data_IF_227523415765
#
_entry.id   IF_227523415765
#
_cell.length_a   1.000
_cell.length_b   1.000
_cell.length_c   1.000
_cell.angle_alpha   90.00
_cell.angle_beta   90.00
_cell.angle_gamma   90.00
#
_symmetry.space_group_name_H-M   'P 1'
#
loop_
_entity.id
_entity.type
_entity.pdbx_description
1 polymer ?
#
# COMPACT_ATOMS: atom_id res chain seq x y z
N UNK A 1 33.41 -7.31 -1.61
CA UNK A 1 34.36 -6.08 -2.48
C UNK A 1 34.52 -6.02 -4.00
N UNK A 2 34.78 -7.42 -4.54
CA UNK A 2 34.69 -7.49 -5.74
C UNK A 2 33.43 -7.77 -6.35
N UNK A 3 32.23 -7.98 -5.62
CA UNK A 3 30.67 -7.53 -6.58
C UNK A 3 30.43 -6.11 -6.23
N UNK A 4 31.26 -5.25 -5.67
CA UNK A 4 30.87 -3.99 -6.02
C UNK A 4 31.40 -3.21 -6.94
N UNK A 5 32.77 -3.78 -7.51
CA UNK A 5 33.56 -3.54 -8.32
C UNK A 5 32.68 -3.87 -9.73
N UNK A 6 31.97 -4.96 -10.14
CA UNK A 6 31.60 -5.60 -11.00
C UNK A 6 30.31 -4.77 -10.84
N UNK A 7 29.62 -3.79 -10.19
CA UNK A 7 28.29 -3.85 -9.75
C UNK A 7 28.33 -2.34 -10.11
N UNK A 8 27.14 -2.07 -9.78
CA UNK A 8 26.48 -0.81 -9.57
C UNK A 8 26.78 0.22 -8.67
N UNK A 9 26.80 1.77 -8.90
CA UNK A 9 27.28 2.49 -8.13
C UNK A 9 26.80 2.20 -6.40
N UNK A 10 25.41 1.55 -6.57
CA UNK A 10 24.59 1.42 -5.68
C UNK A 10 25.53 0.56 -4.27
N UNK A 11 26.19 -0.29 -4.76
CA UNK A 11 26.87 -0.69 -3.56
C UNK A 11 27.73 -0.09 -3.16
N UNK A 12 28.55 1.34 -3.80
CA UNK A 12 29.58 1.96 -3.45
C UNK A 12 28.70 3.05 -2.17
N UNK A 13 27.66 3.13 -2.81
CA UNK A 13 26.50 3.95 -1.63
C UNK A 13 26.31 3.89 -0.71
N UNK A 14 25.76 2.28 -1.00
CA UNK A 14 26.02 1.50 0.20
C UNK A 14 26.75 1.50 1.68
N UNK A 15 28.05 1.20 0.73
CA UNK A 15 29.21 0.98 1.68
C UNK A 15 29.35 1.94 2.09
N UNK A 16 29.63 3.12 1.43
CA UNK A 16 30.19 4.26 2.17
C UNK A 16 29.41 4.74 3.07
N UNK A 17 28.00 4.53 3.39
CA UNK A 17 27.01 4.91 3.81
C UNK A 17 27.17 4.25 5.48
N UNK A 18 27.15 3.29 5.28
CA UNK A 18 27.76 2.41 6.79
C UNK A 18 29.20 2.81 7.21
N UNK A 19 29.99 3.28 6.21
CA UNK A 19 31.67 3.27 6.91
C UNK A 19 31.20 5.00 7.28
N UNK A 20 30.85 5.82 6.79
CA UNK A 20 30.45 7.00 7.25
C UNK A 20 29.67 7.03 8.73
N UNK A 21 28.74 5.84 9.30
CA UNK A 21 27.71 6.11 10.20
C UNK A 21 28.74 5.21 10.72
N UNK A 22 30.05 4.06 10.89
CA UNK A 22 30.30 3.47 12.03
C UNK A 22 31.80 4.91 12.23
N UNK A 23 32.06 5.96 11.28
CA UNK A 23 32.81 6.77 11.40
C UNK A 23 32.42 7.93 12.64
N UNK A 24 31.43 7.91 12.46
CA UNK A 24 30.66 9.09 13.23
C UNK A 24 30.38 8.27 14.96
N UNK A 25 29.71 6.90 14.81
CA UNK A 25 30.01 6.91 16.03
C UNK A 25 31.05 5.61 16.71
N UNK A 26 31.82 6.11 16.42
CA UNK A 26 33.22 5.71 16.60
C UNK A 26 33.44 4.36 16.90
N UNK A 27 32.76 3.42 15.89
CA UNK A 27 32.38 1.68 16.37
C UNK A 27 32.58 1.38 15.14
N UNK A 28 33.15 -0.23 15.47
CA UNK A 28 33.07 -0.86 14.59
C UNK A 28 31.82 -1.64 13.81
N UNK A 29 31.88 -1.66 12.50
CA UNK A 29 30.54 -2.13 11.90
C UNK A 29 30.22 -3.26 12.01
N UNK A 30 29.29 -3.64 13.05
CA UNK A 30 28.71 -4.80 13.53
C UNK A 30 27.30 -5.14 13.25
N UNK A 31 27.10 -6.12 12.89
CA UNK A 31 25.67 -6.93 12.42
C UNK A 31 24.76 -6.38 13.27
N UNK A 32 24.49 -6.01 14.00
CA UNK A 32 23.54 -4.91 14.87
C UNK A 32 23.62 -3.74 14.11
N UNK A 33 24.52 -3.10 13.81
CA UNK A 33 24.66 -1.65 13.42
C UNK A 33 23.96 -1.64 12.25
N UNK A 34 24.31 -2.62 11.07
CA UNK A 34 23.56 -2.84 9.74
C UNK A 34 22.14 -3.06 10.41
N UNK A 35 21.93 -3.87 11.56
CA UNK A 35 20.18 -4.28 11.36
C UNK A 35 19.55 -2.82 11.80
N UNK A 36 20.35 -2.19 12.67
CA UNK A 36 19.38 -0.61 12.95
C UNK A 36 19.47 0.12 12.06
N UNK A 37 20.62 0.30 10.84
CA UNK A 37 20.44 1.08 9.52
C UNK A 37 19.70 0.91 9.09
N UNK A 38 19.26 -1.12 8.84
CA UNK A 38 18.34 -1.73 8.07
C UNK A 38 16.97 -1.55 8.13
N UNK A 39 17.00 -1.69 9.29
CA UNK A 39 15.52 -0.86 10.18
C UNK A 39 15.18 0.39 9.26
N UNK A 40 15.67 1.32 10.09
CA UNK A 40 15.66 2.59 9.54
C UNK A 40 15.22 3.05 8.13
N UNK A 41 16.04 2.22 7.04
CA UNK A 41 15.70 1.89 5.59
C UNK A 41 14.00 1.72 5.58
N UNK A 42 14.01 0.21 6.11
CA UNK A 42 12.88 -0.17 5.86
C UNK A 42 11.55 0.31 6.64
N UNK A 43 11.78 1.04 7.77
CA UNK A 43 10.82 2.46 8.15
C UNK A 43 10.62 3.69 7.11
N UNK A 44 11.64 3.99 6.76
CA UNK A 44 11.05 5.19 5.86
C UNK A 44 10.24 4.25 4.85
N UNK A 45 10.25 3.25 4.43
CA UNK A 45 9.37 2.48 3.44
C UNK A 45 8.03 2.18 3.54
N UNK A 46 8.09 1.64 4.77
CA UNK A 46 7.20 1.10 5.37
C UNK A 46 5.90 2.64 5.92
N UNK A 47 5.67 3.44 4.68
CA UNK A 47 4.44 3.99 5.56
C UNK A 47 3.25 3.48 5.38
N UNK A 48 3.02 3.52 6.61
CA UNK A 48 1.44 2.98 6.73
C UNK A 48 0.10 3.60 6.11
N UNK A 49 0.03 2.78 4.71
CA UNK A 49 -1.17 3.22 4.19
C UNK A 49 -2.68 2.86 5.12
N UNK A 50 -3.49 4.07 5.09
CA UNK A 50 -4.62 4.48 5.92
C UNK A 50 -5.86 3.97 4.56
N UNK A 51 -6.99 3.40 5.31
CA UNK A 51 -7.88 3.18 5.07
C UNK A 51 -8.46 4.73 4.27
N UNK A 52 -8.17 5.31 5.18
CA UNK A 52 -9.02 6.62 4.62
C UNK A 52 -7.63 7.31 3.43
N UNK A 53 -6.95 6.90 3.44
CA UNK A 53 -5.95 7.46 2.01
C UNK A 53 -6.76 6.91 0.78
N UNK A 54 -6.41 5.53 1.12
CA UNK A 54 -7.32 4.28 0.21
C UNK A 54 -8.63 5.25 -0.57
N UNK A 55 -9.54 5.04 0.01
CA UNK A 55 -11.17 5.91 -0.05
C UNK A 55 -10.55 7.32 -0.73
N UNK A 56 -9.86 7.88 -0.37
CA UNK A 56 -9.55 9.43 -0.88
C UNK A 56 -9.27 9.52 -2.55
N UNK A 57 -8.02 8.38 -2.82
CA UNK A 57 -7.42 8.03 -3.79
C UNK A 57 -8.77 7.47 -4.74
N UNK A 58 -9.02 6.32 -4.47
CA UNK A 58 -10.37 5.80 -4.98
C UNK A 58 -11.18 7.12 -5.68
N UNK A 59 -11.76 7.65 -4.85
CA UNK A 59 -12.57 9.02 -5.19
C UNK A 59 -12.70 9.65 -5.72
N UNK A 60 -10.79 10.51 -5.37
CA UNK A 60 -10.37 10.90 -7.05
C UNK A 60 -10.41 10.30 -8.42
N UNK A 61 -9.84 9.30 -8.37
CA UNK A 61 -10.08 8.83 -9.37
C UNK A 61 -11.53 8.53 -10.11
N UNK A 62 -12.52 7.66 -9.46
CA UNK A 62 -13.51 7.38 -10.08
C UNK A 62 -14.59 8.83 -10.07
N UNK A 63 -13.80 10.12 -9.34
CA UNK A 63 -14.76 11.52 -9.46
C UNK A 63 -15.91 11.33 -9.30
N UNK A 64 -15.86 11.14 -7.96
CA UNK A 64 -17.45 10.47 -6.71
C UNK A 64 -16.89 11.40 -5.53
N UNK A 65 -18.10 11.56 -5.01
CA UNK A 65 -17.66 11.95 -3.96
C UNK A 65 -17.22 10.96 -2.78
N UNK A 66 -16.79 11.73 -1.12
CA UNK A 66 -16.19 10.63 -0.25
C UNK A 66 -17.59 10.34 0.26
N UNK A 67 -18.84 11.11 0.65
CA UNK A 67 -19.71 10.51 0.89
C UNK A 67 -20.30 9.60 0.58
N UNK A 68 -20.01 9.57 -0.64
CA UNK A 68 -20.65 8.28 -1.44
C UNK A 68 -20.05 6.76 -1.32
N UNK A 69 -19.07 7.09 -0.48
CA UNK A 69 -18.06 5.83 0.04
C UNK A 69 -18.72 5.13 1.70
N UNK A 70 -19.46 5.72 2.33
CA UNK A 70 -19.69 5.46 3.47
C UNK A 70 -21.68 5.66 3.07
N UNK A 71 -22.47 5.75 2.05
CA UNK A 71 -23.81 5.68 1.96
C UNK A 71 -24.09 4.30 1.49
N UNK A 72 -25.98 4.69 1.74
CA UNK A 72 -26.34 2.97 1.40
C UNK A 72 -26.51 2.84 -0.26
N UNK A 73 -26.38 3.95 -1.03
CA UNK A 73 -26.44 3.50 -2.39
C UNK A 73 -25.93 2.49 -3.17
N UNK A 74 -26.78 1.85 -3.85
CA UNK A 74 -26.26 0.82 -4.37
C UNK A 74 -26.24 1.05 -6.37
N UNK A 75 -26.31 2.16 -6.60
CA UNK A 75 -25.91 2.42 -8.14
C UNK A 75 -24.88 2.54 -8.31
N UNK A 76 -24.21 1.17 -9.64
CA UNK A 76 -23.39 1.18 -10.23
C UNK A 76 -22.16 2.06 -10.22
N UNK A 77 -21.97 3.13 -10.41
CA UNK A 77 -21.42 3.92 -10.49
C UNK A 77 -20.83 4.46 -9.23
N UNK A 78 -21.46 4.18 -7.79
CA UNK A 78 -20.92 4.30 -6.54
C UNK A 78 -20.74 2.87 -5.78
N UNK A 79 -21.27 1.82 -6.48
CA UNK A 79 -20.94 0.54 -5.90
C UNK A 79 -19.79 -0.15 -6.14
N UNK A 80 -19.64 -0.02 -7.31
CA UNK A 80 -18.14 -0.65 -7.98
C UNK A 80 -16.74 0.35 -7.56
N UNK A 81 -16.67 1.61 -7.47
CA UNK A 81 -15.46 2.16 -6.51
C UNK A 81 -15.69 1.70 -4.82
N UNK A 82 -16.81 1.86 -4.75
CA UNK A 82 -16.68 1.25 -3.22
C UNK A 82 -15.61 -0.51 -2.81
N UNK A 83 -16.57 -1.13 -3.95
CA UNK A 83 -16.11 -2.32 -4.37
C UNK A 83 -14.30 -2.43 -4.59
N UNK A 84 -13.72 -1.83 -5.23
CA UNK A 84 -12.29 -1.44 -5.27
C UNK A 84 -12.08 -0.96 -4.23
N UNK A 85 -12.24 -0.03 -3.21
CA UNK A 85 -11.73 0.47 -1.76
C UNK A 85 -11.48 -0.33 -1.20
N UNK A 86 -12.39 -1.52 -0.87
CA UNK A 86 -12.45 -2.46 0.13
C UNK A 86 -11.31 -3.40 -0.44
N UNK A 87 -11.26 -3.86 -1.53
CA UNK A 87 -10.50 -4.19 -2.35
C UNK A 87 -9.15 -4.03 -1.70
N UNK A 88 -8.93 -3.09 -2.21
CA UNK A 88 -7.30 -2.15 -2.36
C UNK A 88 -7.15 -2.05 -0.53
N UNK A 89 -8.07 -2.05 0.68
CA UNK A 89 -7.87 -2.03 2.00
C UNK A 89 -7.37 -3.15 2.30
N UNK A 90 -7.68 -4.44 2.04
CA UNK A 90 -7.51 -5.66 2.36
C UNK A 90 -6.39 -5.73 1.89
N UNK A 91 -6.07 -5.79 0.62
CA UNK A 91 -4.85 -6.06 -0.22
C UNK A 91 -3.61 -5.29 0.18
N UNK A 92 -3.99 -3.99 0.60
CA UNK A 92 -2.55 -3.29 1.19
C UNK A 92 -2.48 -2.93 3.01
N UNK A 93 -3.62 -3.30 3.15
CA UNK A 93 -3.49 -3.14 4.22
C UNK A 93 -3.82 -4.27 5.54
N UNK A 94 -3.39 -4.38 6.59
CA UNK A 94 -3.45 -5.57 7.77
C UNK A 94 -4.52 -5.58 8.17
N UNK A 95 -5.42 -4.81 8.41
CA UNK A 95 -6.49 -4.39 8.89
C UNK A 95 -7.50 -5.66 8.87
N UNK A 96 -8.03 -5.94 9.92
CA UNK A 96 -9.69 -7.21 9.74
C UNK A 96 -10.95 -6.35 9.10
N UNK A 97 -11.26 -7.65 8.21
CA UNK A 97 -12.72 -7.25 7.54
C UNK A 97 -13.71 -6.21 8.59
N UNK A 98 -13.66 -6.78 9.69
CA UNK A 98 -15.04 -5.92 10.56
C UNK A 98 -14.15 -3.86 10.30
N UNK A 99 -13.27 -4.29 10.80
CA UNK A 99 -12.82 -2.80 10.62
C UNK A 99 -12.94 -2.01 9.49
N UNK A 100 -12.22 -3.08 8.14
CA UNK A 100 -12.69 -2.29 7.01
C UNK A 100 -14.14 -2.20 6.88
N UNK A 101 -15.02 -2.94 6.93
CA UNK A 101 -16.56 -2.51 7.07
C UNK A 101 -17.12 -1.35 7.74
N UNK A 102 -16.56 -0.96 9.22
CA UNK A 102 -16.63 -0.02 10.30
C UNK A 102 -16.33 1.55 9.31
N UNK A 103 -14.97 1.05 8.19
CA UNK A 103 -14.78 2.74 7.54
C UNK A 103 -15.60 2.71 6.38
N UNK A 104 -16.18 2.03 6.06
CA UNK A 104 -17.19 2.07 4.84
C UNK A 104 -18.82 2.47 5.33
N UNK A 105 -18.97 3.17 6.08
CA UNK A 105 -19.96 3.34 6.68
C UNK A 105 -20.82 2.05 7.47
N UNK A 106 -20.09 1.36 8.55
CA UNK A 106 -20.53 0.51 9.48
C UNK A 106 -21.36 -1.11 8.60
N UNK A 107 -20.62 -1.36 7.25
CA UNK A 107 -20.95 -2.85 6.86
C UNK A 107 -20.65 -3.71 7.75
N UNK A 108 -21.09 -4.96 7.42
CA UNK A 108 -20.76 -6.00 7.70
C UNK A 108 -19.78 -6.82 7.05
N UNK A 109 -18.51 -7.53 8.32
CA UNK A 109 -17.81 -7.82 6.82
C UNK A 109 -18.22 -9.20 6.38
N UNK A 110 -19.39 -9.39 5.86
CA UNK A 110 -19.78 -10.58 4.96
C UNK A 110 -20.00 -9.77 4.04
N UNK A 111 -20.37 -8.32 4.13
CA UNK A 111 -20.34 -7.30 2.77
C UNK A 111 -19.18 -7.58 2.42
N UNK A 112 -18.39 -7.11 3.08
CA UNK A 112 -16.93 -6.59 2.51
C UNK A 112 -15.98 -8.11 1.55
N UNK A 113 -16.56 -8.95 2.15
CA UNK A 113 -15.54 -10.40 1.74
C UNK A 113 -16.75 -10.52 -0.01
N UNK A 114 -18.00 -10.29 0.14
CA UNK A 114 -18.58 -10.10 -1.16
C UNK A 114 -17.79 -9.55 -1.88
N UNK A 115 -17.89 -8.06 -1.59
CA UNK A 115 -17.17 -6.96 -2.59
C UNK A 115 -15.68 -7.31 -2.78
N UNK A 116 -14.87 -8.54 -2.19
CA UNK A 116 -13.40 -8.54 -2.63
C UNK A 116 -13.73 -9.56 -3.60
N UNK A 117 -14.44 -10.68 -3.59
CA UNK A 117 -14.81 -11.67 -4.58
C UNK A 117 -15.05 -10.87 -5.69
N UNK A 118 -16.21 -10.46 -6.02
CA UNK A 118 -17.17 -9.95 -6.79
C UNK A 118 -15.51 -8.76 -7.95
N UNK A 119 -14.99 -8.29 -7.27
CA UNK A 119 -14.17 -7.41 -7.51
C UNK A 119 -12.42 -8.49 -8.51
N UNK A 120 -12.38 -9.55 -7.27
CA UNK A 120 -11.72 -10.87 -8.42
C UNK A 120 -11.96 -11.30 -9.52
N UNK A 121 -13.58 -11.32 -9.64
CA UNK A 121 -14.28 -12.30 -10.50
C UNK A 121 -14.31 -11.61 -11.69
N UNK A 122 -14.49 -9.65 -11.08
CA UNK A 122 -14.48 -9.35 -12.41
C UNK A 122 -12.93 -8.80 -13.03
N UNK A 123 -11.98 -8.77 -12.39
CA UNK A 123 -10.79 -8.31 -13.27
C UNK A 123 -10.02 -9.74 -13.72
N UNK A 124 -10.68 -11.01 -13.36
CA UNK A 124 -10.58 -11.85 -14.99
C UNK A 124 -11.40 -11.86 -16.10
N UNK A 125 -12.10 -10.84 -16.22
CA UNK A 125 -13.06 -10.58 -17.26
C UNK A 125 -12.53 -9.53 -18.06
N UNK A 126 -12.07 -8.41 -17.12
CA UNK A 126 -12.25 -6.61 -17.31
C UNK A 126 -11.06 -6.73 -17.26
N UNK A 127 -9.70 -6.47 -18.04
CA UNK A 127 -8.82 -5.91 -18.06
C UNK A 127 -8.26 -4.40 -17.70
N UNK A 128 -9.90 -3.52 -18.09
CA UNK A 128 -9.87 -2.49 -17.72
C UNK A 128 -9.60 -1.95 -15.92
N UNK A 129 -10.42 -2.82 -15.56
CA UNK A 129 -10.85 -2.77 -14.08
C UNK A 129 -9.06 -3.24 -13.44
N UNK A 130 -8.39 -4.39 -13.93
CA UNK A 130 -7.25 -4.75 -13.66
C UNK A 130 -6.45 -3.94 -13.54
N UNK A 131 -5.96 -2.83 -14.45
CA UNK A 131 -5.43 -1.92 -14.78
C UNK A 131 -4.95 -0.97 -13.25
N UNK A 132 -6.61 -0.27 -13.68
CA UNK A 132 -7.44 0.88 -12.82
C UNK A 132 -6.77 0.55 -11.38
N UNK A 133 -6.95 -1.02 -10.89
CA UNK A 133 -6.43 -1.59 -9.76
C UNK A 133 -4.81 -1.36 -9.52
N UNK A 134 -4.39 -1.66 -10.31
CA UNK A 134 -2.79 -1.73 -10.93
C UNK A 134 -2.42 -0.40 -10.30
N UNK A 135 -2.92 0.41 -11.00
CA UNK A 135 -2.63 1.94 -11.11
C UNK A 135 -2.63 2.40 -9.47
N UNK A 136 -3.72 2.21 -8.90
CA UNK A 136 -4.33 2.82 -7.87
C UNK A 136 -3.43 2.26 -6.49
N UNK A 137 -3.24 0.60 -7.03
CA UNK A 137 -2.00 0.46 -6.02
C UNK A 137 -0.79 0.38 -5.85
N UNK A 138 0.14 1.25 -7.36
CA UNK A 138 1.35 1.81 -7.51
C UNK A 138 1.05 3.36 -6.49
N UNK A 139 0.14 4.15 -7.20
CA UNK A 139 0.30 5.78 -6.35
C UNK A 139 -0.58 5.78 -5.19
N UNK A 140 -0.45 4.77 -4.49
CA UNK A 140 -0.94 4.26 -2.83
C UNK A 140 0.53 3.90 -2.11
N UNK A 141 1.24 3.11 -2.85
CA UNK A 141 2.29 3.12 -2.41
C UNK A 141 3.59 3.56 -2.95
N UNK A 142 3.78 4.61 -3.82
CA UNK A 142 4.40 5.74 -4.13
C UNK A 142 4.41 6.85 -3.57
N UNK A 143 3.15 7.04 -2.72
CA UNK A 143 2.41 8.66 -1.91
C UNK A 143 2.78 8.27 -0.78
#
# INVERSE_FOLDING_TARGET
ILVCLVGSEMCIRDRNRLAVHASIQDSEISVDLVKDVLKDLLRTNSRKITIDEIQKKVVEHYNIKLSDMHSPRRSRSVARPRQVAMYLAKSITTRSLPEIGRKFGGRDHTTVIHAIKTIEEIMVNDPNLAEDIELLTRILQTS
#
